data_IF_349367023910
#
_entry.id   IF_349367023910
#
_cell.length_a   1.000
_cell.length_b   1.000
_cell.length_c   1.000
_cell.angle_alpha   90.00
_cell.angle_beta   90.00
_cell.angle_gamma   90.00
#
_symmetry.space_group_name_H-M   'P 1'
#
loop_
_entity.id
_entity.type
_entity.pdbx_description
1 polymer ?
#
# COMPACT_ATOMS: atom_id res chain seq x y z
N UNK A 1 34.04 -41.50 -18.45
CA UNK A 1 35.06 -40.97 -17.22
C UNK A 1 35.50 -39.29 -17.65
N UNK A 2 34.48 -38.40 -18.36
CA UNK A 2 35.26 -36.91 -18.86
C UNK A 2 34.22 -36.61 -18.91
N UNK A 3 33.06 -36.69 -18.04
CA UNK A 3 32.16 -35.14 -17.75
C UNK A 3 32.00 -34.90 -16.25
N UNK A 4 33.06 -35.59 -15.32
CA UNK A 4 32.87 -35.38 -13.93
C UNK A 4 33.71 -34.43 -13.93
N UNK A 5 34.86 -34.13 -14.23
CA UNK A 5 35.94 -33.14 -14.25
C UNK A 5 36.19 -31.64 -14.56
N UNK A 6 35.28 -31.72 -15.36
CA UNK A 6 34.80 -29.56 -15.38
C UNK A 6 34.21 -28.46 -14.48
N UNK A 7 33.72 -29.50 -13.36
CA UNK A 7 33.67 -28.81 -12.40
C UNK A 7 34.44 -27.65 -11.00
N UNK A 8 35.69 -28.08 -11.12
CA UNK A 8 36.48 -27.69 -10.10
C UNK A 8 37.19 -26.36 -10.44
N UNK A 9 36.74 -25.66 -10.95
CA UNK A 9 37.46 -24.31 -11.14
C UNK A 9 36.39 -23.43 -12.28
N UNK A 10 35.65 -22.93 -11.43
CA UNK A 10 35.23 -21.62 -11.90
C UNK A 10 35.14 -20.47 -10.38
N UNK A 11 35.31 -19.37 -10.60
CA UNK A 11 35.57 -18.31 -9.71
C UNK A 11 34.27 -17.80 -9.48
N UNK A 12 33.69 -17.30 -7.83
CA UNK A 12 32.61 -17.06 -7.79
C UNK A 12 32.07 -15.64 -8.55
N UNK A 13 30.72 -14.77 -9.02
CA UNK A 13 30.38 -13.98 -9.19
C UNK A 13 30.69 -13.18 -8.61
N UNK A 14 31.60 -12.39 -8.21
CA UNK A 14 31.53 -11.14 -7.15
C UNK A 14 30.50 -10.18 -7.08
N UNK A 15 29.95 -10.40 -6.29
CA UNK A 15 28.95 -8.61 -5.88
C UNK A 15 29.21 -7.28 -6.29
N UNK A 16 29.40 -6.83 -7.32
CA UNK A 16 29.11 -5.56 -8.27
C UNK A 16 28.39 -4.79 -7.16
N UNK A 17 28.84 -4.28 -5.98
CA UNK A 17 28.08 -3.23 -5.13
C UNK A 17 28.72 -2.00 -6.42
N UNK A 18 28.17 -1.22 -7.10
CA UNK A 18 27.77 -0.25 -7.71
C UNK A 18 27.35 0.86 -6.72
N UNK A 19 28.04 2.08 -6.55
CA UNK A 19 27.20 3.17 -5.38
C UNK A 19 25.85 3.34 -6.24
N UNK A 20 24.76 2.62 -5.12
CA UNK A 20 23.25 3.16 -5.00
C UNK A 20 23.58 4.61 -4.97
N UNK A 21 23.28 5.50 -6.10
CA UNK A 21 23.15 6.78 -5.95
C UNK A 21 21.86 6.79 -4.55
N UNK A 22 22.23 7.33 -3.77
CA UNK A 22 21.85 7.87 -2.50
C UNK A 22 21.06 9.44 -2.90
N UNK A 23 19.82 9.23 -3.61
CA UNK A 23 19.18 10.37 -3.97
C UNK A 23 19.08 10.94 -2.22
N UNK A 24 19.85 11.92 -2.43
CA UNK A 24 19.61 12.55 -1.31
C UNK A 24 18.43 13.62 -0.55
N UNK A 25 17.55 13.03 -1.40
CA UNK A 25 16.08 13.98 -1.27
C UNK A 25 15.46 13.08 -0.07
N UNK A 26 15.54 12.09 0.82
CA UNK A 26 14.32 11.35 1.63
C UNK A 26 15.26 11.49 2.93
N UNK A 27 16.24 12.82 3.52
CA UNK A 27 16.70 12.50 4.65
C UNK A 27 15.82 13.29 5.31
N UNK A 28 14.76 14.30 4.50
CA UNK A 28 13.85 15.54 5.78
C UNK A 28 12.14 14.95 5.70
N UNK A 29 11.92 13.36 5.24
CA UNK A 29 10.70 13.53 5.34
C UNK A 29 10.40 13.07 6.76
N UNK A 30 9.21 13.39 7.57
CA UNK A 30 9.16 13.19 8.87
C UNK A 30 8.55 11.27 8.78
N UNK A 31 9.38 10.85 10.06
CA UNK A 31 8.99 9.19 9.61
C UNK A 31 7.41 9.06 9.99
N UNK A 32 6.94 8.31 8.67
CA UNK A 32 5.34 8.00 8.87
C UNK A 32 4.98 6.98 10.08
N UNK A 33 3.80 7.25 10.62
CA UNK A 33 3.32 7.24 11.87
C UNK A 33 3.38 5.62 11.29
N UNK A 34 4.22 4.34 11.98
CA UNK A 34 3.79 3.18 12.02
C UNK A 34 2.75 2.93 12.87
N UNK A 35 2.33 1.48 12.36
CA UNK A 35 1.18 0.98 12.95
C UNK A 35 1.65 0.36 14.30
N UNK A 36 1.60 0.50 15.40
CA UNK A 36 1.68 -0.02 16.99
C UNK A 36 1.60 -1.40 17.13
N UNK A 37 0.34 -2.55 16.10
CA UNK A 37 0.14 -3.81 15.73
C UNK A 37 -0.01 -4.25 14.21
N UNK A 38 0.55 -5.24 13.78
CA UNK A 38 0.63 -6.40 13.20
C UNK A 38 -0.95 -5.90 12.57
N UNK A 39 -1.20 -5.40 10.78
CA UNK A 39 -1.78 -4.97 10.63
C UNK A 39 -2.82 -6.18 10.21
N UNK A 40 -4.66 -6.41 10.56
CA UNK A 40 -5.22 -7.17 9.80
C UNK A 40 -6.10 -6.82 8.53
N UNK A 41 -6.73 -7.51 7.95
CA UNK A 41 -7.96 -6.93 6.86
C UNK A 41 -8.63 -5.96 7.15
N UNK A 42 -9.49 -6.32 8.50
CA UNK A 42 -9.54 -5.22 9.13
C UNK A 42 -9.49 -4.34 9.20
N UNK A 43 -8.06 -3.89 9.77
CA UNK A 43 -7.17 -2.68 9.96
C UNK A 43 -7.32 -2.17 8.51
N UNK A 44 -7.10 -2.79 7.54
CA UNK A 44 -6.92 -1.88 6.34
C UNK A 44 -8.15 -1.88 6.03
N UNK A 45 -9.36 -2.39 6.34
CA UNK A 45 -10.38 -1.51 6.02
C UNK A 45 -10.71 -0.10 6.49
N UNK A 46 -10.66 -0.14 7.86
CA UNK A 46 -11.24 0.72 8.78
C UNK A 46 -10.11 2.28 7.77
N UNK A 47 -8.66 1.73 7.49
CA UNK A 47 -7.54 2.63 7.12
C UNK A 47 -8.08 3.05 5.61
N UNK A 48 -8.45 2.16 4.96
CA UNK A 48 -9.40 2.88 3.62
C UNK A 48 -10.81 4.01 3.62
N UNK A 49 -11.26 3.37 4.59
CA UNK A 49 -12.69 4.07 5.23
C UNK A 49 -11.99 5.44 5.50
N UNK A 50 -11.19 5.54 6.21
CA UNK A 50 -11.00 6.99 7.00
C UNK A 50 -9.95 8.13 5.50
N UNK A 51 -9.99 7.20 4.54
CA UNK A 51 -9.63 7.70 2.91
C UNK A 51 -10.61 8.15 2.65
N UNK A 52 -12.14 7.82 2.57
CA UNK A 52 -13.17 8.63 2.37
C UNK A 52 -13.89 9.49 3.17
N UNK A 53 -13.27 10.13 4.25
CA UNK A 53 -13.12 11.70 5.39
C UNK A 53 -12.55 12.63 4.37
N UNK A 54 -12.86 13.57 4.74
CA UNK A 54 -13.12 15.31 4.01
C UNK A 54 -11.96 15.86 4.96
N UNK A 55 -12.21 15.68 5.84
CA UNK A 55 -11.49 16.15 7.34
C UNK A 55 -10.45 15.47 7.91
N UNK A 56 -9.69 14.50 7.13
CA UNK A 56 -8.48 13.81 7.49
C UNK A 56 -7.73 14.84 8.45
N UNK A 57 -6.92 14.82 9.57
CA UNK A 57 -5.68 14.60 10.41
C UNK A 57 -5.51 13.51 10.79
N UNK A 58 -4.20 13.51 9.81
CA UNK A 58 -3.22 11.97 10.47
C UNK A 58 -2.49 12.18 11.52
N UNK A 59 -2.50 13.03 12.64
CA UNK A 59 -1.88 13.40 13.34
C UNK A 59 -3.05 12.98 14.82
N UNK A 60 -4.32 13.10 14.13
CA UNK A 60 -5.57 13.00 14.82
C UNK A 60 -6.64 12.26 14.49
N UNK A 61 -6.68 10.63 13.95
CA UNK A 61 -7.45 9.83 13.04
C UNK A 61 -8.89 9.65 14.16
N UNK A 62 -8.73 10.10 15.34
CA UNK A 62 -10.21 10.01 15.95
C UNK A 62 -11.11 10.37 15.38
N UNK A 63 -11.73 11.40 14.17
CA UNK A 63 -12.89 11.86 13.59
C UNK A 63 -13.02 10.48 12.67
N UNK A 64 -11.74 11.09 11.38
CA UNK A 64 -12.03 9.69 10.61
C UNK A 64 -11.98 8.63 11.28
N UNK A 65 -11.28 8.20 11.90
CA UNK A 65 -12.34 6.47 12.53
C UNK A 65 -13.77 6.20 12.86
N UNK A 66 -14.17 7.42 13.32
CA UNK A 66 -15.68 7.68 13.79
C UNK A 66 -16.39 7.35 12.51
N UNK A 67 -15.87 8.27 12.11
CA UNK A 67 -16.38 8.60 10.09
C UNK A 67 -16.32 7.27 9.46
N UNK A 68 -15.61 6.51 9.41
CA UNK A 68 -14.96 5.56 8.89
C UNK A 68 -15.88 3.83 9.46
N UNK A 69 -16.38 4.00 10.78
CA UNK A 69 -17.25 2.71 11.59
C UNK A 69 -18.25 3.14 10.91
N UNK A 70 -19.02 4.16 10.65
CA UNK A 70 -20.10 4.78 10.11
C UNK A 70 -20.52 4.41 8.74
N UNK A 71 -19.31 4.78 7.41
CA UNK A 71 -19.28 4.40 6.67
C UNK A 71 -19.37 2.71 6.26
N UNK A 72 -18.81 1.73 7.13
CA UNK A 72 -18.66 0.30 7.09
C UNK A 72 -20.08 -0.09 7.56
N UNK A 73 -20.53 0.53 8.98
CA UNK A 73 -21.58 0.19 9.36
C UNK A 73 -23.17 0.49 8.26
N UNK A 74 -22.88 1.37 7.76
CA UNK A 74 -24.15 2.18 6.26
C UNK A 74 -23.30 0.84 4.99
N UNK A 75 -22.96 0.53 5.05
CA UNK A 75 -22.49 -0.91 3.91
C UNK A 75 -22.02 0.15 2.48
N UNK A 76 -21.58 1.63 2.65
CA UNK A 76 -21.12 2.32 1.44
C UNK A 76 -20.72 1.50 0.36
N UNK A 77 -21.46 1.75 -0.67
CA UNK A 77 -21.10 0.99 -1.87
C UNK A 77 -19.84 1.39 -2.58
N UNK A 78 -18.97 2.82 -2.72
CA UNK A 78 -17.33 3.10 -3.21
C UNK A 78 -16.65 2.53 -2.29
N UNK A 79 -16.69 2.61 -0.86
CA UNK A 79 -15.79 2.35 -0.23
C UNK A 79 -15.95 0.59 -0.22
N UNK A 80 -17.34 -0.21 -0.18
CA UNK A 80 -17.18 -1.76 -0.46
C UNK A 80 -16.10 -2.27 -1.28
N UNK A 81 -16.61 -1.58 -2.68
CA UNK A 81 -16.03 -1.77 -4.11
C UNK A 81 -14.52 -1.81 -4.30
N UNK A 82 -14.31 -0.55 -3.56
CA UNK A 82 -12.91 -0.40 -2.58
C UNK A 82 -11.85 -1.22 -2.13
N UNK A 83 -12.73 -1.74 -1.07
CA UNK A 83 -12.12 -2.75 -0.10
C UNK A 83 -12.20 -4.36 -0.87
N UNK A 84 -13.20 -4.38 -1.88
CA UNK A 84 -12.61 -5.52 -2.48
C UNK A 84 -11.80 -5.70 -3.11
N UNK A 85 -11.62 -4.85 -4.23
CA UNK A 85 -10.13 -4.53 -4.73
C UNK A 85 -9.26 -4.67 -4.58
N UNK A 86 -9.11 -3.73 -3.19
CA UNK A 86 -8.02 -3.98 -2.33
C UNK A 86 -7.28 -5.10 -1.96
N UNK A 87 -8.28 -5.44 -1.07
CA UNK A 87 -8.67 -6.92 -0.52
C UNK A 87 -7.83 -8.19 -1.44
N UNK A 88 -7.73 -8.14 -2.14
CA UNK A 88 -7.57 -9.03 -3.63
C UNK A 88 -5.79 -8.59 -3.53
N UNK A 89 -5.14 -7.55 -3.31
CA UNK A 89 -3.85 -7.25 -3.98
C UNK A 89 -2.86 -7.92 -2.75
N UNK A 90 -1.63 -8.15 -3.28
CA UNK A 90 -0.49 -9.10 -2.54
C UNK A 90 -0.07 -8.20 -1.76
N UNK A 91 0.24 -8.96 -0.82
CA UNK A 91 0.78 -8.16 0.48
C UNK A 91 0.81 -6.60 1.38
N UNK A 92 -1.02 -6.67 0.97
CA UNK A 92 -2.05 -5.07 0.87
C UNK A 92 -1.09 -4.71 2.65
N UNK A 93 -0.88 -5.84 3.33
CA UNK A 93 -0.60 -5.39 5.02
C UNK A 93 0.41 -4.58 4.73
N UNK A 94 1.61 -5.17 4.34
CA UNK A 94 2.73 -4.66 4.31
C UNK A 94 2.83 -3.20 3.82
N UNK A 95 1.99 -2.18 3.05
CA UNK A 95 2.03 -0.75 2.79
C UNK A 95 1.67 -0.19 4.58
N UNK A 96 2.43 1.03 4.61
CA UNK A 96 2.03 1.75 5.86
C UNK A 96 1.17 2.40 5.44
N UNK A 97 0.35 2.85 6.93
CA UNK A 97 -1.42 3.43 6.90
C UNK A 97 -1.37 4.72 6.16
N UNK A 98 -0.35 5.63 6.04
CA UNK A 98 -0.44 6.77 4.89
C UNK A 98 -0.64 6.28 3.77
N UNK A 99 -0.37 5.46 3.38
CA UNK A 99 -0.01 4.42 1.96
C UNK A 99 -1.39 4.08 1.64
N UNK A 100 -2.03 3.59 2.52
CA UNK A 100 -3.21 3.12 2.27
C UNK A 100 -4.46 3.65 2.70
N UNK A 101 -4.57 4.86 3.26
CA UNK A 101 -5.29 6.08 3.23
C UNK A 101 -5.03 6.75 2.24
N UNK A 102 -3.68 7.39 1.35
CA UNK A 102 -3.38 8.22 0.47
C UNK A 102 -4.39 7.54 -0.98
N UNK A 103 -4.01 6.22 -0.55
CA UNK A 103 -4.52 5.40 -2.34
C UNK A 103 -5.89 6.03 -2.64
N UNK A 104 -6.68 5.78 -1.35
CA UNK A 104 -8.16 6.38 -1.71
C UNK A 104 -8.21 7.53 -1.74
N UNK A 105 -7.60 8.67 -1.38
CA UNK A 105 -7.48 10.56 -0.91
C UNK A 105 -7.23 10.47 -2.70
N UNK A 106 -5.93 10.06 -3.24
CA UNK A 106 -5.81 10.72 -4.40
C UNK A 106 -6.49 10.06 -5.67
N UNK A 107 -7.25 9.03 -5.79
CA UNK A 107 -7.53 8.55 -6.33
C UNK A 107 -8.96 9.39 -7.50
N UNK A 108 -9.08 9.50 -8.14
CA UNK A 108 -9.48 10.16 -9.36
C UNK A 108 -11.27 9.92 -8.94
N UNK A 109 -12.18 10.47 -8.67
CA UNK A 109 -13.68 10.36 -8.68
C UNK A 109 -14.00 9.37 -9.72
N UNK A 110 -13.68 8.87 -10.67
CA UNK A 110 -14.11 7.99 -11.52
C UNK A 110 -13.65 6.42 -10.93
N UNK A 111 -12.45 6.67 -10.25
CA UNK A 111 -11.88 4.88 -9.55
C UNK A 111 -13.00 4.40 -8.55
N UNK A 112 -13.45 5.85 -7.54
CA UNK A 112 -14.58 5.33 -6.93
C UNK A 112 -16.01 4.88 -7.16
N UNK A 113 -16.45 5.50 -7.92
CA UNK A 113 -17.61 5.25 -8.55
C UNK A 113 -17.89 4.58 -10.44
N UNK A 114 -16.96 4.24 -10.63
CA UNK A 114 -16.42 3.47 -12.23
C UNK A 114 -16.38 2.25 -11.66
N UNK A 115 -15.46 1.69 -12.96
CA UNK A 115 -15.92 -0.01 -13.29
C UNK A 115 -15.10 -0.23 -12.40
N UNK A 116 -14.64 -1.82 -12.38
CA UNK A 116 -14.12 -2.80 -11.37
C UNK A 116 -12.46 -2.40 -12.15
N UNK A 117 -12.50 -2.31 -13.45
CA UNK A 117 -10.97 -2.36 -14.07
C UNK A 117 -10.14 -1.15 -13.38
N UNK A 118 -10.86 0.04 -13.96
CA UNK A 118 -10.16 1.41 -13.77
C UNK A 118 -9.75 1.25 -12.04
N UNK A 119 -10.60 0.63 -11.01
CA UNK A 119 -10.17 0.81 -9.86
C UNK A 119 -8.75 -0.17 -9.67
N UNK A 120 -8.93 -1.52 -10.02
CA UNK A 120 -8.04 -2.73 -10.30
C UNK A 120 -6.37 -1.45 -10.63
N UNK A 121 -6.39 -0.95 -11.78
CA UNK A 121 -5.12 -0.82 -12.47
C UNK A 121 -4.71 0.77 -11.33
N UNK A 122 -5.66 1.34 -10.78
CA UNK A 122 -5.45 2.61 -10.21
C UNK A 122 -4.52 2.09 -8.85
N UNK A 123 -5.27 1.28 -8.31
CA UNK A 123 -4.68 0.58 -7.26
C UNK A 123 -3.33 -0.45 -7.02
N UNK A 124 -2.92 -0.86 -8.11
CA UNK A 124 -2.01 -1.99 -8.61
C UNK A 124 -0.86 -0.81 -9.41
N UNK A 125 -1.53 0.15 -10.08
CA UNK A 125 0.00 1.14 -10.26
C UNK A 125 0.17 2.13 -8.96
N UNK A 126 -1.11 2.43 -8.15
CA UNK A 126 -0.10 3.12 -6.93
C UNK A 126 0.56 2.65 -6.15
N UNK A 127 0.56 1.30 -5.81
CA UNK A 127 1.30 0.40 -4.68
C UNK A 127 2.30 -0.02 -5.12
N UNK A 128 2.49 0.28 -6.86
CA UNK A 128 3.85 -0.47 -7.23
C UNK A 128 5.03 0.53 -7.32
N UNK A 129 5.10 1.44 -6.11
CA UNK A 129 6.21 2.31 -5.39
C UNK A 129 6.99 1.81 -4.72
#
# INVERSE_FOLDING_TARGET
KEWAERLKNKPAPVKKTGPHKVIVDDVNKPERPRRSEKPTHRTINYELACGFCEELDLNNLRPAMDFAKRIIAEDREDWKRMSMTVGIIPDIKGYDRQTIIDLVRKAPKAVHNGNHDLRRTWCESFLAV
#
